data_IF_748833979104
#
_entry.id   IF_748833979104
#
_cell.length_a   1.000
_cell.length_b   1.000
_cell.length_c   1.000
_cell.angle_alpha   90.00
_cell.angle_beta   90.00
_cell.angle_gamma   90.00
#
_symmetry.space_group_name_H-M   'P 1'
#
loop_
_entity.id
_entity.type
_entity.pdbx_description
1 polymer ?
#
# COMPACT_ATOMS: atom_id res chain seq x y z
N UNK A 1 4.87 64.29 44.51
CA UNK A 1 5.16 63.19 44.92
C UNK A 1 4.87 61.61 43.86
N UNK A 2 5.54 60.96 44.04
CA UNK A 2 5.40 59.69 43.06
C UNK A 2 4.39 59.33 41.95
N UNK A 3 4.79 58.58 40.52
CA UNK A 3 4.27 58.11 39.93
C UNK A 3 3.66 56.21 40.25
N UNK A 4 3.04 55.37 39.37
CA UNK A 4 3.31 55.04 38.44
C UNK A 4 2.82 54.90 37.24
N UNK A 5 3.70 54.99 36.40
CA UNK A 5 2.75 53.60 35.06
C UNK A 5 1.87 52.60 34.94
N UNK A 6 0.86 52.17 34.18
CA UNK A 6 0.71 50.92 34.79
C UNK A 6 0.74 50.42 33.14
N UNK A 7 1.64 49.20 33.07
CA UNK A 7 2.25 48.13 31.92
C UNK A 7 1.51 47.28 32.01
N UNK A 8 1.21 46.65 30.31
CA UNK A 8 1.48 45.36 30.13
C UNK A 8 -0.55 44.87 29.54
N UNK A 9 -0.62 44.56 28.80
CA UNK A 9 -1.62 43.51 28.23
C UNK A 9 -1.35 43.29 27.01
N UNK A 10 -0.37 42.93 26.11
CA UNK A 10 -0.09 42.25 25.22
C UNK A 10 -0.87 40.82 24.84
N UNK A 11 -1.91 41.08 24.62
CA UNK A 11 -2.54 39.10 24.22
C UNK A 11 -2.07 38.77 23.08
N UNK A 12 -0.93 38.06 23.14
CA UNK A 12 -0.17 37.36 22.58
C UNK A 12 -1.17 36.12 21.94
N UNK A 13 -1.74 36.37 21.19
CA UNK A 13 -2.42 34.61 20.85
C UNK A 13 -1.17 33.78 20.62
N UNK A 14 -0.79 32.41 21.22
CA UNK A 14 -0.66 30.96 21.54
C UNK A 14 -0.93 30.68 20.50
N UNK A 15 -0.71 30.87 18.92
CA UNK A 15 -1.33 29.92 18.28
C UNK A 15 -0.51 28.95 18.06
N UNK A 16 -0.95 27.67 19.17
CA UNK A 16 -0.61 26.47 19.39
C UNK A 16 -0.98 26.22 18.02
N UNK A 17 0.09 25.74 16.97
CA UNK A 17 -0.17 24.57 15.68
C UNK A 17 -0.32 23.45 16.06
N UNK A 18 -2.12 23.31 16.01
CA UNK A 18 -2.19 22.06 15.87
C UNK A 18 -1.89 21.00 14.68
N UNK A 19 -0.70 20.56 14.69
CA UNK A 19 -0.49 19.82 13.46
C UNK A 19 -1.54 19.00 13.29
N UNK A 20 -2.42 19.01 12.41
CA UNK A 20 -3.15 17.62 11.80
C UNK A 20 -2.29 16.64 11.42
N UNK A 21 -2.83 15.57 12.44
CA UNK A 21 -2.77 14.33 12.81
C UNK A 21 -3.18 13.96 11.21
N UNK A 22 -2.87 13.74 9.65
CA UNK A 22 -3.45 13.46 8.85
C UNK A 22 -4.09 12.03 8.96
N UNK A 23 -5.35 12.04 8.71
CA UNK A 23 -5.86 10.94 7.94
C UNK A 23 -5.25 10.01 7.60
N UNK A 24 -4.98 8.37 8.18
CA UNK A 24 -4.38 7.33 6.70
C UNK A 24 -4.97 7.54 5.47
N UNK A 25 -4.41 8.17 4.42
CA UNK A 25 -5.32 7.91 3.28
C UNK A 25 -5.97 7.12 2.73
N UNK A 26 -5.35 6.30 2.98
CA UNK A 26 -6.50 4.86 2.95
C UNK A 26 -7.66 4.84 3.93
N UNK A 27 -7.59 5.81 4.56
CA UNK A 27 -8.99 5.04 5.68
C UNK A 27 -8.44 4.20 6.68
N UNK A 28 -9.66 4.32 7.93
CA UNK A 28 -8.68 3.54 9.39
C UNK A 28 -8.65 1.94 9.26
N UNK A 29 -9.15 1.81 8.32
CA UNK A 29 -9.43 0.20 8.47
C UNK A 29 -8.30 -0.60 7.07
N UNK A 30 -7.41 0.06 6.87
CA UNK A 30 -6.83 -0.31 5.83
C UNK A 30 -4.75 -0.99 5.93
N UNK A 31 -4.83 -1.66 4.99
CA UNK A 31 -3.21 -1.93 4.98
C UNK A 31 -2.88 -2.21 3.75
N UNK A 32 -1.79 -0.91 3.62
CA UNK A 32 -0.97 -0.90 2.56
C UNK A 32 0.07 -1.36 2.36
N UNK A 33 0.55 -1.67 0.87
CA UNK A 33 1.56 -2.41 0.90
C UNK A 33 2.49 -1.66 -0.50
N UNK A 34 3.81 -1.92 -0.27
CA UNK A 34 4.88 -1.33 -1.23
C UNK A 34 5.47 -2.86 -1.30
N UNK A 35 5.70 -2.92 -2.79
CA UNK A 35 7.06 -3.73 -3.09
C UNK A 35 7.96 -3.26 -4.34
N UNK A 36 8.65 -2.90 -4.11
CA UNK A 36 10.09 -2.14 -4.94
C UNK A 36 11.18 -3.44 -4.53
N UNK A 37 10.95 -3.81 -6.04
CA UNK A 37 12.25 -5.15 -6.85
C UNK A 37 13.12 -4.52 -7.38
N UNK A 38 14.27 -4.66 -7.16
CA UNK A 38 15.61 -4.13 -7.99
C UNK A 38 15.96 -5.50 -8.56
N UNK A 39 16.16 -5.60 -9.89
CA UNK A 39 16.73 -6.85 -10.42
C UNK A 39 17.96 -6.47 -10.89
N UNK A 40 18.88 -7.27 -10.27
CA UNK A 40 20.62 -7.30 -10.67
C UNK A 40 21.18 -8.34 -11.48
N UNK A 41 22.33 -9.22 -11.70
CA UNK A 41 22.58 -10.02 -12.13
C UNK A 41 23.04 -11.24 -11.24
N UNK A 42 23.22 -10.28 -9.84
CA UNK A 42 23.88 -11.38 -8.73
C UNK A 42 22.58 -11.71 -7.72
N UNK A 43 21.71 -10.46 -7.35
CA UNK A 43 20.38 -10.55 -6.90
C UNK A 43 19.28 -9.99 -7.16
N UNK A 44 17.93 -10.39 -7.06
CA UNK A 44 16.90 -9.54 -6.83
C UNK A 44 16.85 -8.73 -5.39
N UNK A 45 17.17 -7.52 -5.14
CA UNK A 45 16.69 -6.33 -3.50
C UNK A 45 15.46 -6.40 -3.69
N UNK A 46 14.49 -6.47 -2.63
CA UNK A 46 13.11 -6.11 -2.37
C UNK A 46 13.17 -5.18 -1.29
N UNK A 47 12.59 -4.29 -1.98
CA UNK A 47 11.97 -2.74 -0.37
C UNK A 47 10.46 -3.44 -0.15
N UNK A 48 10.67 -4.11 0.83
CA UNK A 48 9.11 -4.29 1.05
C UNK A 48 9.04 -3.68 2.16
N UNK A 49 7.25 -2.59 2.20
CA UNK A 49 6.53 -2.00 3.53
C UNK A 49 5.33 -2.78 3.76
N UNK A 50 5.03 -2.43 4.78
CA UNK A 50 3.42 -2.37 5.46
C UNK A 50 3.16 -1.30 5.98
N UNK A 51 2.31 -1.00 5.97
CA UNK A 51 1.40 0.29 6.43
C UNK A 51 -0.04 0.06 7.21
N UNK A 52 0.13 0.19 8.31
CA UNK A 52 -1.42 -0.10 8.95
C UNK A 52 -2.00 0.83 9.51
N UNK A 53 -3.39 1.21 8.77
CA UNK A 53 -3.73 2.14 9.47
C UNK A 53 -4.58 2.25 10.87
N UNK A 54 -4.79 3.03 11.53
CA UNK A 54 -5.36 3.01 12.96
C UNK A 54 -6.27 1.77 13.59
N UNK A 55 -7.12 1.32 13.15
CA UNK A 55 -7.91 -0.12 13.70
C UNK A 55 -6.75 -1.32 13.94
N UNK A 56 -6.47 -1.58 12.54
CA UNK A 56 -5.03 -2.84 12.25
C UNK A 56 -3.98 -2.66 12.47
N UNK A 57 -3.78 -1.07 13.27
CA UNK A 57 -2.54 -1.02 13.85
C UNK A 57 -2.15 -1.73 15.59
N UNK A 58 -3.60 -1.58 16.04
CA UNK A 58 -3.59 -1.93 17.91
C UNK A 58 -3.48 -3.60 17.72
N UNK A 59 -3.29 -4.44 16.50
CA UNK A 59 -2.85 -5.74 17.50
C UNK A 59 -1.53 -5.54 17.47
N UNK A 60 -0.76 -4.96 16.41
CA UNK A 60 0.72 -5.13 16.34
C UNK A 60 1.19 -4.30 17.26
N UNK A 61 0.71 -2.60 17.63
CA UNK A 61 1.05 -2.24 18.84
C UNK A 61 1.41 -3.13 19.92
N UNK A 62 0.09 -3.90 19.91
CA UNK A 62 0.04 -5.07 21.33
C UNK A 62 1.24 -6.03 21.16
N UNK A 63 1.67 -6.26 20.17
CA UNK A 63 2.66 -7.30 19.67
C UNK A 63 3.86 -7.06 20.14
N UNK A 64 4.04 -5.63 19.86
CA UNK A 64 5.60 -4.64 20.48
C UNK A 64 5.83 -4.31 21.13
N UNK A 65 4.78 -4.12 22.38
CA UNK A 65 5.05 -4.20 23.47
C UNK A 65 4.24 -5.17 24.41
N UNK A 66 4.42 -5.97 24.45
CA UNK A 66 3.89 -7.25 24.94
C UNK A 66 4.00 -6.93 26.65
N UNK A 67 4.58 -5.84 27.21
CA UNK A 67 4.61 -5.57 28.86
C UNK A 67 3.04 -4.98 28.75
N UNK A 68 3.25 -3.94 28.15
CA UNK A 68 1.84 -2.79 28.50
C UNK A 68 2.54 -1.90 29.02
N UNK A 69 3.52 -1.05 29.00
CA UNK A 69 4.23 -0.12 30.14
C UNK A 69 4.34 1.05 28.48
N UNK A 70 3.22 1.13 27.48
CA UNK A 70 3.40 2.45 26.88
C UNK A 70 4.88 2.66 26.16
N UNK A 71 5.71 1.71 26.09
CA UNK A 71 7.47 1.79 26.35
C UNK A 71 8.10 0.48 25.12
N UNK A 72 7.87 0.86 23.75
CA UNK A 72 8.97 -0.20 22.93
C UNK A 72 10.45 0.09 23.61
N UNK A 73 11.04 -0.71 24.00
CA UNK A 73 12.90 -0.71 23.97
C UNK A 73 12.89 -1.85 23.16
N UNK A 74 14.42 -1.23 22.95
CA UNK A 74 15.05 -2.39 21.67
C UNK A 74 14.96 -4.00 21.59
N UNK A 75 14.74 -4.24 22.55
CA UNK A 75 15.01 -5.74 22.96
C UNK A 75 13.52 -6.34 22.56
N UNK A 76 12.19 -5.67 22.56
CA UNK A 76 11.01 -5.73 22.17
C UNK A 76 11.07 -5.77 20.77
N UNK A 77 11.39 -4.24 20.28
CA UNK A 77 11.60 -3.91 18.88
C UNK A 77 12.02 -5.16 18.25
N UNK A 78 13.44 -5.43 18.79
CA UNK A 78 13.98 -6.83 17.80
C UNK A 78 13.19 -7.98 18.10
N UNK A 79 12.59 -8.45 18.91
CA UNK A 79 11.69 -9.39 19.53
C UNK A 79 10.81 -9.54 18.34
N UNK A 80 10.06 -8.61 18.52
CA UNK A 80 8.65 -8.17 17.36
C UNK A 80 8.98 -8.50 16.28
N UNK A 81 10.10 -7.68 16.06
CA UNK A 81 10.27 -7.38 13.80
C UNK A 81 11.14 -9.03 13.51
N UNK A 82 11.82 -9.99 14.32
CA UNK A 82 11.89 -11.14 14.17
C UNK A 82 11.05 -11.93 13.64
N UNK A 83 9.89 -12.10 14.55
CA UNK A 83 8.42 -12.97 14.73
C UNK A 83 8.20 -12.72 13.42
N UNK A 84 7.96 -11.42 12.81
CA UNK A 84 6.83 -10.20 11.93
C UNK A 84 7.50 -10.67 10.49
N UNK A 85 9.19 -11.06 10.83
CA UNK A 85 9.72 -10.75 9.27
C UNK A 85 9.70 -12.42 8.88
N UNK A 86 9.78 -13.44 9.81
CA UNK A 86 9.26 -14.48 9.91
C UNK A 86 7.90 -14.78 9.35
N UNK A 87 6.64 -14.14 9.87
CA UNK A 87 5.64 -14.35 9.35
C UNK A 87 5.23 -13.91 7.87
N UNK A 88 5.89 -12.34 7.18
CA UNK A 88 5.75 -11.57 6.11
C UNK A 88 6.62 -12.85 5.06
N UNK A 89 7.32 -13.58 5.37
CA UNK A 89 8.66 -14.21 4.60
C UNK A 89 7.46 -15.31 3.84
N UNK A 90 6.83 -16.03 4.81
CA UNK A 90 5.79 -16.95 4.75
C UNK A 90 4.65 -16.47 3.08
N UNK A 91 4.55 -15.41 3.05
CA UNK A 91 3.32 -14.88 2.42
C UNK A 91 4.30 -14.45 1.08
N UNK A 92 5.15 -14.05 0.59
CA UNK A 92 6.19 -13.54 -0.07
C UNK A 92 6.75 -15.15 -1.03
N UNK A 93 6.40 -14.49 -2.31
CA UNK A 93 7.14 -15.82 -3.51
C UNK A 93 7.78 -14.99 -4.61
N UNK A 94 8.85 -15.07 -4.69
CA UNK A 94 9.49 -15.18 -5.88
C UNK A 94 10.09 -16.00 -6.90
N UNK A 95 10.38 -16.16 -7.91
CA UNK A 95 10.42 -17.08 -9.06
C UNK A 95 11.38 -16.13 -10.16
N UNK A 96 12.29 -17.32 -10.29
CA UNK A 96 13.12 -16.62 -11.62
C UNK A 96 13.20 -17.70 -12.53
N UNK A 97 12.79 -17.95 -13.81
CA UNK A 97 12.66 -18.85 -15.17
C UNK A 97 11.98 -19.73 -14.14
N UNK A 98 10.71 -19.60 -13.05
CA UNK A 98 9.77 -20.85 -12.84
C UNK A 98 10.72 -21.68 -11.45
N UNK A 99 11.72 -20.90 -10.88
CA UNK A 99 12.70 -21.36 -10.15
C UNK A 99 12.69 -20.73 -8.72
N UNK A 100 11.65 -20.66 -7.88
CA UNK A 100 11.32 -20.33 -6.47
C UNK A 100 13.10 -19.85 -6.26
N UNK A 101 12.92 -18.64 -5.19
CA UNK A 101 14.40 -18.13 -4.82
C UNK A 101 13.71 -17.61 -2.95
N UNK A 102 14.93 -17.84 -2.20
CA UNK A 102 14.53 -17.79 -1.37
C UNK A 102 14.86 -16.29 -0.91
N UNK A 103 13.53 -15.69 -0.02
CA UNK A 103 13.73 -14.22 -0.01
C UNK A 103 14.32 -14.43 2.00
N UNK A 104 15.32 -13.55 2.02
CA UNK A 104 16.17 -13.25 3.44
C UNK A 104 16.22 -11.97 3.70
N UNK A 105 15.78 -11.44 5.15
CA UNK A 105 15.70 -9.85 5.49
C UNK A 105 16.94 -9.86 5.89
N UNK A 106 17.66 -8.24 5.27
CA UNK A 106 19.04 -7.83 5.76
C UNK A 106 18.63 -7.24 6.78
N UNK A 107 17.89 -6.49 6.86
CA UNK A 107 17.59 -4.84 7.50
C UNK A 107 15.96 -5.11 7.48
N UNK A 108 15.44 -4.75 8.86
CA UNK A 108 13.71 -4.22 9.08
C UNK A 108 13.98 -3.47 9.79
N UNK A 109 12.85 -2.72 10.19
CA UNK A 109 12.59 -1.43 11.19
C UNK A 109 10.81 -1.13 11.29
N UNK A 110 10.88 -0.97 12.12
CA UNK A 110 8.94 -0.53 12.82
C UNK A 110 8.94 0.71 13.19
N UNK A 111 8.04 1.66 12.77
CA UNK A 111 7.98 3.08 13.15
C UNK A 111 6.40 3.07 13.62
N UNK A 112 5.68 4.53 14.59
CA UNK A 112 4.33 4.44 14.76
C UNK A 112 4.30 5.84 14.30
N UNK A 113 3.66 6.05 13.17
CA UNK A 113 3.04 7.59 12.58
C UNK A 113 1.95 7.51 13.52
N UNK A 114 1.91 8.68 13.77
CA UNK A 114 0.16 9.48 14.67
C UNK A 114 -1.00 9.15 13.54
N UNK A 115 -1.76 8.79 14.18
CA UNK A 115 -3.72 8.52 13.02
C UNK A 115 -3.89 9.76 13.90
N UNK A 116 -5.30 9.71 12.78
CA UNK A 116 -6.15 10.92 13.07
C UNK A 116 -7.35 10.46 14.49
N UNK A 117 -7.37 9.71 15.14
CA UNK A 117 -8.11 9.14 16.13
C UNK A 117 -7.42 9.50 17.20
N UNK A 118 -6.00 10.09 17.69
CA UNK A 118 -4.83 9.59 18.35
C UNK A 118 -4.62 8.43 18.39
N UNK A 119 -5.12 7.32 17.91
CA UNK A 119 -4.18 6.00 17.58
C UNK A 119 -3.00 6.16 16.66
N UNK A 120 -2.21 5.49 17.07
CA UNK A 120 -0.98 5.38 16.30
C UNK A 120 -1.13 4.11 15.40
N UNK A 121 -0.53 4.59 14.06
CA UNK A 121 -0.71 3.84 12.87
C UNK A 121 0.62 3.08 13.10
N UNK A 122 0.66 1.58 12.46
CA UNK A 122 2.18 0.90 12.20
C UNK A 122 2.81 0.92 11.22
N UNK A 123 3.99 1.19 10.83
CA UNK A 123 4.48 1.41 9.27
C UNK A 123 6.03 0.13 9.63
N UNK A 124 6.20 -0.81 8.82
CA UNK A 124 7.33 -1.52 8.46
C UNK A 124 7.82 -1.74 7.91
N UNK A 125 9.33 -2.04 7.88
CA UNK A 125 9.44 -1.73 6.58
C UNK A 125 10.54 -2.98 6.60
N UNK A 126 11.05 -3.61 5.24
CA UNK A 126 12.40 -4.32 5.40
C UNK A 126 13.01 -4.04 4.15
N UNK A 127 14.51 -4.63 3.82
CA UNK A 127 15.39 -5.15 2.91
C UNK A 127 15.31 -6.45 2.51
N UNK A 128 14.82 -6.84 1.90
CA UNK A 128 14.79 -8.61 1.24
C UNK A 128 15.97 -8.90 0.17
N UNK A 129 16.29 -9.89 0.14
CA UNK A 129 17.26 -10.02 -0.63
C UNK A 129 16.90 -11.86 -1.25
N UNK A 130 17.48 -12.08 -2.78
CA UNK A 130 17.36 -13.52 -2.72
C UNK A 130 18.43 -13.02 -4.09
N UNK A 131 19.40 -14.45 -3.85
CA UNK A 131 20.77 -14.46 -4.72
C UNK A 131 20.47 -15.29 -5.78
N UNK A 132 20.78 -14.97 -6.62
CA UNK A 132 20.73 -15.82 -8.16
C UNK A 132 22.50 -16.18 -8.50
N UNK A 133 22.78 -17.22 -8.67
CA UNK A 133 23.70 -18.19 -9.14
C UNK A 133 24.37 -17.61 -10.14
N UNK A 134 25.66 -17.44 -10.29
CA UNK A 134 27.04 -17.25 -11.33
C UNK A 134 26.00 -17.98 -12.80
N UNK A 135 26.19 -17.38 -13.95
CA UNK A 135 25.76 -17.88 -15.04
C UNK A 135 24.58 -18.42 -15.24
N UNK A 136 23.54 -18.19 -14.31
CA UNK A 136 21.92 -18.94 -14.30
C UNK A 136 21.41 -17.47 -15.11
N UNK A 137 21.30 -16.40 -15.06
CA UNK A 137 20.76 -15.62 -16.43
C UNK A 137 20.77 -16.11 -17.79
N UNK A 138 19.82 -16.18 -18.27
CA UNK A 138 19.53 -16.19 -19.74
C UNK A 138 19.53 -15.12 -20.20
N UNK A 139 19.97 -15.12 -21.68
CA UNK A 139 19.59 -13.81 -22.16
C UNK A 139 18.05 -12.39 -22.18
N UNK A 140 17.18 -13.67 -22.19
CA UNK A 140 16.00 -13.19 -21.53
C UNK A 140 15.39 -14.23 -20.44
N UNK A 141 15.00 -13.77 -19.48
CA UNK A 141 14.55 -13.84 -17.82
C UNK A 141 12.93 -13.79 -17.79
N UNK A 142 12.45 -14.76 -16.39
CA UNK A 142 11.07 -14.25 -16.49
C UNK A 142 11.19 -14.20 -14.69
N UNK A 143 10.75 -13.05 -14.49
CA UNK A 143 10.53 -13.27 -12.66
C UNK A 143 8.91 -13.12 -12.51
N UNK A 144 8.55 -13.57 -11.40
CA UNK A 144 7.30 -13.97 -11.15
C UNK A 144 7.29 -13.19 -9.68
N UNK A 145 6.37 -12.36 -8.99
CA UNK A 145 6.29 -11.87 -7.33
C UNK A 145 4.66 -12.05 -7.32
N UNK A 146 4.92 -12.37 -6.13
CA UNK A 146 3.35 -12.76 -5.52
C UNK A 146 3.09 -12.85 -3.87
N UNK A 147 2.90 -11.92 -3.21
CA UNK A 147 2.42 -11.09 -1.96
C UNK A 147 0.70 -12.05 -1.27
N UNK A 148 0.98 -12.86 -0.78
CA UNK A 148 -0.70 -13.35 -0.15
C UNK A 148 -0.70 -13.08 1.51
N UNK A 149 0.08 -12.13 1.44
CA UNK A 149 0.26 -11.26 3.15
C UNK A 149 -1.20 -10.15 3.24
N UNK A 150 -1.99 -10.27 3.99
CA UNK A 150 -3.62 -9.38 4.14
C UNK A 150 -4.09 -9.39 3.21
N UNK A 151 -4.07 -10.22 2.50
CA UNK A 151 -5.26 -10.60 1.59
C UNK A 151 -7.01 -10.51 1.61
N UNK A 152 -7.54 -10.13 1.01
CA UNK A 152 -8.69 -9.43 1.35
C UNK A 152 -8.88 -8.04 2.25
N UNK A 153 -7.55 -7.63 2.94
CA UNK A 153 -7.78 -6.32 3.27
C UNK A 153 -7.57 -5.18 2.31
N UNK A 154 -8.22 -4.46 2.00
CA UNK A 154 -8.03 -3.14 1.21
C UNK A 154 -6.91 -1.89 1.68
N UNK A 155 -6.47 -1.03 1.00
CA UNK A 155 -5.57 -0.47 0.83
C UNK A 155 -4.53 -0.37 -0.19
N UNK A 156 -3.64 0.54 -0.72
CA UNK A 156 -2.54 1.10 -1.49
C UNK A 156 -1.84 -0.16 -1.37
N UNK A 157 -2.58 -1.08 -2.64
CA UNK A 157 -0.88 -2.00 -3.22
C UNK A 157 0.02 -1.95 -4.66
N UNK A 158 1.38 -2.00 -4.51
CA UNK A 158 1.65 -1.61 -5.30
C UNK A 158 2.73 -1.90 -5.33
N UNK A 159 3.10 -2.60 -6.39
CA UNK A 159 4.58 -3.74 -7.08
C UNK A 159 5.27 -2.53 -8.12
N UNK A 160 6.73 -3.28 -7.91
CA UNK A 160 7.41 -1.89 -8.28
C UNK A 160 8.30 -3.10 -9.47
N UNK A 161 8.79 -3.06 -10.47
CA UNK A 161 10.18 -3.74 -11.10
C UNK A 161 11.37 -2.43 -11.67
N UNK A 162 12.31 -3.08 -11.36
CA UNK A 162 13.73 -2.22 -11.99
C UNK A 162 14.12 -3.03 -12.08
N UNK A 163 15.27 -2.60 -13.28
CA UNK A 163 16.33 -3.52 -13.66
C UNK A 163 17.95 -2.29 -13.54
N UNK A 164 18.78 -3.47 -12.76
CA UNK A 164 20.31 -2.27 -12.83
C UNK A 164 21.31 -2.94 -13.71
N UNK A 165 22.57 -2.19 -13.39
CA UNK A 165 23.80 -2.97 -14.45
C UNK A 165 23.23 -3.42 -15.54
N UNK A 166 22.74 -2.93 -16.55
CA UNK A 166 23.14 -3.40 -17.77
C UNK A 166 21.80 -3.99 -18.22
N UNK A 167 21.32 -4.43 -17.49
CA UNK A 167 19.59 -5.17 -17.44
C UNK A 167 18.88 -4.15 -17.73
N UNK A 168 17.92 -4.38 -18.73
CA UNK A 168 16.84 -3.95 -19.09
C UNK A 168 15.48 -4.77 -18.94
N UNK A 169 13.99 -4.51 -18.98
CA UNK A 169 13.10 -5.16 -18.58
C UNK A 169 12.12 -4.51 -20.26
N UNK A 170 11.64 -6.04 -20.49
CA UNK A 170 11.05 -5.43 -22.00
C UNK A 170 9.47 -5.55 -21.99
N UNK A 171 9.14 -6.52 -20.99
CA UNK A 171 7.55 -6.14 -20.14
C UNK A 171 7.43 -6.29 -18.82
N UNK A 172 6.60 -5.45 -18.25
CA UNK A 172 6.11 -5.90 -16.83
C UNK A 172 4.77 -6.08 -16.74
N UNK A 173 4.12 -6.46 -15.01
CA UNK A 173 2.85 -6.14 -14.67
C UNK A 173 3.23 -5.70 -13.27
N UNK A 174 2.13 -5.12 -12.65
CA UNK A 174 1.76 -3.65 -13.21
C UNK A 174 2.83 -3.27 -13.85
N UNK A 175 2.54 -2.24 -15.22
CA UNK A 175 2.95 -1.32 -15.71
C UNK A 175 4.37 -0.10 -14.61
N UNK A 176 5.50 -0.14 -15.14
CA UNK A 176 6.01 1.34 -14.48
C UNK A 176 5.89 2.36 -14.60
N UNK A 177 5.01 2.51 -13.69
CA UNK A 177 3.92 4.08 -13.81
C UNK A 177 4.26 4.70 -12.47
N UNK A 178 4.15 6.25 -11.99
CA UNK A 178 4.47 6.94 -11.11
C UNK A 178 4.36 6.05 -9.57
N UNK A 179 4.92 6.30 -8.94
CA UNK A 179 4.77 5.39 -7.40
C UNK A 179 4.76 6.72 -6.54
N UNK A 180 4.17 5.90 -5.15
CA UNK A 180 4.59 6.25 -3.68
C UNK A 180 5.49 6.29 -3.53
N UNK A 181 6.53 5.41 -3.83
CA UNK A 181 8.01 5.09 -3.31
C UNK A 181 7.80 4.12 -1.76
N UNK A 182 9.07 4.45 -1.58
CA UNK A 182 9.46 3.42 -0.39
C UNK A 182 9.02 4.94 0.69
N UNK A 183 8.90 5.97 0.68
CA UNK A 183 7.67 6.51 1.86
C UNK A 183 6.55 6.53 1.61
N UNK A 184 5.88 6.00 0.93
CA UNK A 184 4.40 5.30 1.07
C UNK A 184 3.72 7.45 0.83
N UNK A 185 4.44 8.05 0.42
CA UNK A 185 3.53 9.64 -0.33
C UNK A 185 2.38 9.22 -0.89
N UNK A 186 1.22 8.67 -0.54
CA UNK A 186 -0.12 8.68 -1.10
C UNK A 186 -0.37 9.67 -2.05
N UNK A 187 -0.35 9.55 -3.43
CA UNK A 187 -1.32 10.83 -4.11
C UNK A 187 -2.07 11.10 -3.99
N UNK A 188 -2.65 12.38 -3.71
CA UNK A 188 -4.25 12.51 -3.70
C UNK A 188 -5.19 11.83 -4.84
N UNK A 189 -4.40 12.61 -5.78
CA UNK A 189 -5.09 12.27 -7.09
C UNK A 189 -5.37 10.72 -7.28
N UNK A 190 -4.77 9.73 -6.64
CA UNK A 190 -4.98 8.30 -7.23
C UNK A 190 -5.79 7.53 -6.32
N UNK A 191 -6.07 8.51 -4.74
CA UNK A 191 -6.93 7.61 -3.38
C UNK A 191 -7.94 7.09 -3.90
N UNK A 192 -8.99 7.32 -4.72
CA UNK A 192 -10.06 7.13 -5.57
C UNK A 192 -10.19 5.89 -6.42
N UNK A 193 -8.83 5.59 -6.91
CA UNK A 193 -8.64 4.24 -7.75
C UNK A 193 -6.99 3.75 -7.06
N UNK A 194 -7.04 3.72 -5.95
CA UNK A 194 -5.52 2.47 -5.38
C UNK A 194 -5.16 1.43 -6.41
N UNK A 195 -3.54 1.50 -6.62
CA UNK A 195 -3.20 0.08 -6.72
C UNK A 195 -3.98 -0.78 -6.50
N UNK A 196 -4.02 -2.36 -6.46
CA UNK A 196 -4.29 -3.24 -5.48
C UNK A 196 -3.44 -4.50 -6.30
N UNK A 197 -2.24 -4.49 -6.38
CA UNK A 197 -1.46 -5.19 -6.71
C UNK A 197 -0.83 -5.78 -6.29
N UNK A 198 -1.15 -7.44 -5.85
CA UNK A 198 -0.82 -8.76 -4.96
C UNK A 198 0.51 -9.03 -5.77
N UNK A 199 0.51 -9.35 -7.24
CA UNK A 199 1.25 -10.37 -8.39
C UNK A 199 1.51 -9.53 -9.47
N UNK A 200 2.97 -9.94 -9.70
CA UNK A 200 3.37 -8.92 -10.58
C UNK A 200 4.21 -9.97 -11.08
N UNK A 201 4.73 -9.56 -12.22
CA UNK A 201 5.83 -9.97 -13.12
C UNK A 201 6.54 -9.45 -14.51
N UNK A 202 7.80 -9.91 -14.53
CA UNK A 202 8.71 -8.98 -15.63
C UNK A 202 9.40 -10.25 -16.97
N UNK A 203 9.79 -9.42 -17.85
CA UNK A 203 10.93 -10.26 -18.66
C UNK A 203 11.88 -9.24 -18.65
N UNK A 204 12.90 -9.48 -18.04
CA UNK A 204 14.58 -8.92 -18.21
C UNK A 204 15.53 -9.68 -18.56
N UNK A 205 16.36 -8.67 -18.84
CA UNK A 205 17.60 -9.58 -19.56
C UNK A 205 18.43 -8.51 -20.28
N UNK A 206 19.85 -8.95 -20.23
CA UNK A 206 21.17 -7.88 -20.90
C UNK A 206 20.62 -6.89 -21.73
N UNK A 207 20.83 -5.66 -21.93
CA UNK A 207 20.16 -5.09 -23.33
C UNK A 207 18.88 -4.55 -23.45
N UNK A 208 17.76 -5.43 -23.02
CA UNK A 208 16.31 -5.61 -23.19
C UNK A 208 15.62 -4.09 -23.00
N UNK A 209 15.24 -3.89 -24.39
CA UNK A 209 14.35 -2.48 -24.48
C UNK A 209 13.19 -2.86 -23.99
N UNK A 210 12.24 -1.77 -23.53
CA UNK A 210 10.71 -1.87 -23.37
C UNK A 210 10.40 -2.53 -24.72
N UNK A 211 9.29 -3.21 -24.72
CA UNK A 211 8.92 -3.94 -25.97
C UNK A 211 7.33 -2.85 -26.12
N UNK A 212 7.04 -2.20 -27.50
CA UNK A 212 5.24 -1.56 -27.08
C UNK A 212 4.55 -2.58 -26.58
N UNK A 213 3.77 -1.80 -26.03
CA UNK A 213 2.65 -2.59 -25.61
C UNK A 213 1.38 -3.33 -26.59
N UNK A 214 0.37 -4.06 -26.78
CA UNK A 214 -0.42 -4.38 -27.35
C UNK A 214 -0.94 -2.72 -27.69
N UNK A 215 -0.41 -2.70 -29.15
CA UNK A 215 -1.23 -0.98 -29.19
C UNK A 215 -2.37 -1.00 -29.44
N UNK A 216 -3.23 -0.23 -28.87
CA UNK A 216 -4.36 0.22 -29.34
C UNK A 216 -4.50 0.41 -31.04
N UNK A 217 -4.83 -0.32 -31.74
CA UNK A 217 -4.89 -1.08 -33.01
C UNK A 217 -6.18 -0.59 -32.68
N UNK A 218 -6.77 1.04 -32.56
CA UNK A 218 -8.19 1.51 -33.33
C UNK A 218 -7.53 1.35 -34.68
N UNK A 219 -8.31 0.66 -35.18
CA UNK A 219 -8.09 0.43 -36.89
C UNK A 219 -8.80 1.39 -37.34
N UNK A 220 -7.10 2.29 -38.09
CA UNK A 220 -7.78 2.54 -39.48
C UNK A 220 -8.08 1.30 -40.36
N UNK A 221 -9.73 1.03 -40.86
CA UNK A 221 -10.37 0.67 -41.83
C UNK A 221 -10.45 2.06 -43.04
N UNK A 222 -9.25 1.63 -43.91
CA UNK A 222 -9.67 1.94 -45.23
C UNK A 222 -10.10 1.26 -45.84
N UNK A 223 -11.09 1.29 -46.58
CA UNK A 223 -11.66 0.80 -47.77
C UNK A 223 -12.61 -0.61 -47.48
N UNK A 224 -13.71 -0.52 -47.85
CA UNK A 224 -14.89 -1.66 -48.32
C UNK A 224 -15.66 -0.85 -49.40
N UNK A 225 -15.52 -1.71 -50.70
CA UNK A 225 -16.64 -1.55 -51.50
C UNK A 225 -18.05 -2.15 -51.17
N UNK A 226 -19.10 -1.99 -51.37
CA UNK A 226 -20.58 -2.57 -50.81
C UNK A 226 -20.66 -3.77 -52.03
N UNK A 227 -21.77 -4.86 -51.67
CA UNK A 227 -22.04 -5.69 -52.30
C UNK A 227 -22.88 -6.56 -50.75
N UNK A 228 -24.37 -6.17 -51.39
CA UNK A 228 -25.87 -7.00 -51.22
C UNK A 228 -26.23 -7.71 -50.12
N UNK A 229 -27.16 -7.15 -49.35
CA UNK A 229 -28.60 -7.80 -48.64
C UNK A 229 -29.14 -9.12 -49.41
N UNK A 230 -29.73 -10.13 -48.95
CA UNK A 230 -30.81 -9.99 -48.48
C UNK A 230 -31.13 -10.81 -46.96
N UNK A 231 -31.65 -10.05 -45.57
CA UNK A 231 -33.39 -10.18 -45.38
C UNK A 231 -33.35 -11.85 -44.88
N UNK A 232 -33.53 -11.74 -43.84
CA UNK A 232 -34.81 -12.74 -43.03
C UNK A 232 -35.45 -11.97 -41.76
N UNK A 233 -36.47 -11.69 -41.76
CA UNK A 233 -37.18 -10.96 -40.44
C UNK A 233 -36.85 -12.11 -38.74
N UNK A 234 -37.21 -10.94 -38.47
CA UNK A 234 -37.98 -11.46 -36.84
C UNK A 234 -38.34 -10.23 -35.99
N UNK A 235 -39.54 -10.14 -34.96
CA UNK A 235 -39.29 -9.00 -34.71
C UNK A 235 -39.42 -8.56 -33.47
N UNK A 236 -39.44 -7.11 -32.91
CA UNK A 236 -39.35 -6.85 -31.42
C UNK A 236 -39.93 -7.22 -30.11
N UNK A 237 -39.53 -8.23 -29.21
CA UNK A 237 -40.18 -7.70 -28.06
C UNK A 237 -39.42 -6.74 -27.01
N UNK A 238 -39.82 -5.13 -26.78
CA UNK A 238 -39.78 -3.63 -26.23
C UNK A 238 -40.54 -3.73 -24.74
N UNK A 239 -39.64 -3.90 -23.77
CA UNK A 239 -40.09 -3.77 -22.43
C UNK A 239 -38.66 -3.10 -22.00
N UNK A 240 -38.81 -2.00 -21.91
CA UNK A 240 -37.73 -1.00 -21.45
C UNK A 240 -39.12 0.14 -20.70
N UNK A 241 -38.42 -0.56 -19.11
CA UNK A 241 -39.17 0.60 -18.10
C UNK A 241 -38.10 0.22 -16.58
N UNK A 242 -37.77 0.96 -16.20
CA UNK A 242 -36.87 2.31 -16.16
C UNK A 242 -36.35 2.44 -14.91
N UNK A 243 -35.24 3.45 -14.75
CA UNK A 243 -34.82 3.95 -13.54
C UNK A 243 -34.26 3.05 -12.14
N UNK A 244 -33.22 2.82 -11.98
CA UNK A 244 -32.78 3.06 -10.52
C UNK A 244 -32.32 4.05 -9.91
N UNK A 245 -32.71 4.94 -8.90
CA UNK A 245 -32.05 5.99 -8.16
C UNK A 245 -31.42 4.90 -7.12
N UNK A 246 -30.07 5.93 -6.77
CA UNK A 246 -29.52 5.77 -5.71
C UNK A 246 -30.25 4.98 -4.03
N UNK A 247 -30.05 4.20 -3.99
CA UNK A 247 -29.97 3.58 -2.30
C UNK A 247 -28.92 4.45 -1.24
N UNK A 248 -30.01 5.45 -1.05
CA UNK A 248 -29.20 5.87 0.70
C UNK A 248 -29.54 5.01 1.68
N UNK A 249 -28.87 4.49 1.87
CA UNK A 249 -28.68 3.73 3.48
C UNK A 249 -27.51 4.79 4.14
N UNK A 250 -27.47 5.88 5.09
CA UNK A 250 -28.50 5.68 6.10
C UNK A 250 -27.45 5.81 7.28
N UNK A 251 -27.64 6.98 7.79
CA UNK A 251 -26.36 7.28 9.04
C UNK A 251 -27.16 6.38 10.54
N UNK A 252 -26.24 5.42 10.77
CA UNK A 252 -26.84 4.70 12.11
C UNK A 252 -26.08 3.76 12.95
N UNK A 253 -24.56 4.95 12.57
CA UNK A 253 -24.06 4.07 14.04
C UNK A 253 -22.67 4.94 14.80
N UNK A 254 -23.28 6.27 15.04
CA UNK A 254 -22.53 7.19 15.44
C UNK A 254 -23.46 7.58 17.20
N UNK A 255 -24.24 6.78 17.63
CA UNK A 255 -24.63 6.88 19.00
C UNK A 255 -24.76 5.94 20.35
N UNK A 256 -23.32 4.86 19.89
CA UNK A 256 -22.84 3.87 20.91
C UNK A 256 -21.46 3.69 21.26
N UNK A 257 -20.82 5.21 20.98
CA UNK A 257 -19.71 4.95 21.44
C UNK A 257 -19.31 6.06 22.31
N UNK A 258 -20.30 7.00 22.81
CA UNK A 258 -19.98 7.80 23.98
C UNK A 258 -20.08 7.14 25.08
N UNK A 259 -21.04 6.13 25.63
CA UNK A 259 -21.69 5.47 26.60
C UNK A 259 -20.60 4.70 27.05
N UNK A 260 -19.24 4.41 26.61
CA UNK A 260 -18.51 3.26 26.87
C UNK A 260 -17.45 4.26 27.78
N UNK A 261 -16.99 5.41 26.75
CA UNK A 261 -15.84 6.25 27.36
C UNK A 261 -16.43 7.13 28.73
N UNK A 262 -17.30 7.47 29.33
CA UNK A 262 -17.98 7.60 30.23
C UNK A 262 -17.89 6.87 31.67
N UNK A 263 -17.56 5.98 31.20
CA UNK A 263 -17.80 4.43 32.78
C UNK A 263 -16.09 4.09 32.81
N UNK A 264 -15.41 4.14 32.30
CA UNK A 264 -13.58 3.95 32.65
C UNK A 264 -13.08 5.20 33.04
N UNK A 265 -13.87 6.44 32.79
CA UNK A 265 -13.31 7.55 34.19
C UNK A 265 -13.42 7.53 35.44
N UNK A 266 -14.46 7.70 35.55
CA UNK A 266 -15.39 6.99 36.99
C UNK A 266 -14.78 5.94 37.65
N UNK A 267 -14.17 5.12 37.38
CA UNK A 267 -13.72 3.86 37.96
C UNK A 267 -11.84 4.23 38.73
N UNK A 268 -11.22 5.02 38.18
CA UNK A 268 -9.98 5.63 38.40
C UNK A 268 -9.86 6.88 39.70
N UNK A 269 -10.68 7.80 39.95
CA UNK A 269 -10.67 8.11 41.12
C UNK A 269 -11.12 7.51 42.55
N UNK A 270 -11.41 6.41 43.10
CA UNK A 270 -11.23 5.93 43.81
C UNK A 270 -10.82 4.55 44.24
N UNK A 271 -9.21 4.52 43.97
CA UNK A 271 -8.19 3.72 44.31
C UNK A 271 -6.90 3.84 44.30
#
# INVERSE_FOLDING_TARGET
MRIPFATFGALGGLAVGIGAALAHPMGNVSISHYAGLEISPAEVRVKYLLDYAEIPAEPELLRVDPNGDDRVVPEERAAYLDAKTAEILRGLRLEVNGKPRELHSVWSAVSFPPGESGLSTVRIAWDLRASLAEGELLPRNFLVWNDTNHEGIGGWKEIRMTALDGLGIARAFPPTAPSVGEALDYPEERLWNPPTDTKGWCHFGVGLAPEAGPGDDAGTATDRPATDRPATDRPADGRGRGRAAPIAIGAAALLLLVAFLARRSAKRRHG
#
